data_IF_065803306524
#
_entry.id   IF_065803306524
#
_cell.length_a   1.000
_cell.length_b   1.000
_cell.length_c   1.000
_cell.angle_alpha   90.00
_cell.angle_beta   90.00
_cell.angle_gamma   90.00
#
_symmetry.space_group_name_H-M   'P 1'
#
loop_
_entity.id
_entity.type
_entity.pdbx_description
1 polymer ?
#
# COMPACT_ATOMS: atom_id res chain seq x y z
N UNK A 1 -0.72 -11.60 3.34
CA UNK A 1 -0.39 -13.22 3.18
C UNK A 1 0.51 -14.02 4.24
N UNK A 2 1.75 -13.73 4.15
CA UNK A 2 3.17 -13.60 4.78
C UNK A 2 2.96 -13.24 6.20
N UNK A 3 2.60 -12.51 6.54
CA UNK A 3 2.99 -11.56 7.81
C UNK A 3 3.06 -12.46 9.43
N UNK A 4 2.91 -13.40 9.37
CA UNK A 4 2.96 -14.47 10.30
C UNK A 4 3.82 -15.24 10.36
N UNK A 5 5.01 -15.02 9.09
CA UNK A 5 6.12 -15.81 8.60
C UNK A 5 7.48 -14.65 8.38
N UNK A 6 6.80 -13.39 7.96
CA UNK A 6 8.41 -12.74 7.33
C UNK A 6 8.47 -11.69 9.12
N UNK A 7 7.61 -11.44 10.05
CA UNK A 7 8.46 -11.10 11.13
C UNK A 7 8.46 -11.91 12.16
N UNK A 8 9.81 -11.67 12.91
CA UNK A 8 9.79 -12.12 14.75
C UNK A 8 8.79 -12.25 15.13
N UNK A 9 9.23 -13.62 16.25
CA UNK A 9 7.65 -13.48 17.06
C UNK A 9 7.49 -12.72 17.78
N UNK A 10 9.20 -11.97 18.25
CA UNK A 10 8.96 -10.58 19.14
C UNK A 10 8.04 -9.46 18.80
N UNK A 11 8.28 -9.48 17.19
CA UNK A 11 7.22 -8.71 16.99
C UNK A 11 5.64 -8.65 17.23
N UNK A 12 4.78 -7.86 18.13
CA UNK A 12 3.26 -8.33 18.57
C UNK A 12 2.37 -7.57 17.25
N UNK A 13 2.59 -6.56 16.81
CA UNK A 13 1.75 -5.49 16.03
C UNK A 13 2.75 -4.82 14.76
N UNK A 14 1.84 -4.18 13.95
CA UNK A 14 2.47 -3.80 13.00
C UNK A 14 1.50 -2.32 12.14
N UNK A 15 2.40 -1.67 11.90
CA UNK A 15 1.33 -0.59 10.92
C UNK A 15 1.88 -0.44 9.97
N UNK A 16 1.21 -0.98 8.71
CA UNK A 16 1.29 -0.50 6.86
C UNK A 16 1.00 0.33 6.43
N UNK A 17 1.47 1.57 5.99
CA UNK A 17 1.20 2.41 5.17
C UNK A 17 1.83 2.30 4.03
N UNK A 18 0.88 2.70 2.53
CA UNK A 18 2.00 3.14 1.23
C UNK A 18 2.35 4.05 1.43
N UNK A 19 3.78 4.29 0.51
CA UNK A 19 4.92 5.07 0.03
C UNK A 19 4.05 6.58 -0.60
N UNK A 20 2.96 6.46 -0.62
CA UNK A 20 2.26 7.23 -1.59
C UNK A 20 1.08 8.16 -0.79
N UNK A 21 1.53 7.94 0.55
CA UNK A 21 0.49 8.10 2.16
C UNK A 21 1.05 9.69 2.80
N UNK A 22 0.54 10.51 2.70
CA UNK A 22 0.77 11.73 3.77
C UNK A 22 0.07 11.35 5.20
N UNK A 23 1.05 10.78 6.36
CA UNK A 23 0.68 10.72 7.71
C UNK A 23 0.36 12.33 8.33
N UNK A 24 -0.78 12.89 9.25
CA UNK A 24 -0.85 13.64 9.70
C UNK A 24 -0.70 13.58 10.97
N UNK A 25 -1.03 12.55 11.93
CA UNK A 25 -1.53 12.09 13.05
C UNK A 25 -0.26 11.45 13.55
N UNK A 26 -0.36 11.21 14.92
CA UNK A 26 0.03 10.42 15.69
C UNK A 26 -0.28 8.63 15.21
N UNK A 27 0.87 8.18 14.71
CA UNK A 27 0.29 6.35 14.56
C UNK A 27 -0.03 5.84 15.96
N UNK A 28 0.55 6.21 16.59
CA UNK A 28 0.15 5.10 18.21
C UNK A 28 -1.24 5.37 18.57
N UNK A 29 -1.96 6.03 18.23
CA UNK A 29 -3.49 6.18 18.23
C UNK A 29 -3.68 4.80 17.42
N UNK A 30 -3.54 4.25 16.62
CA UNK A 30 -3.41 2.81 15.72
C UNK A 30 -3.37 2.25 16.64
N UNK A 31 -1.94 2.07 17.23
CA UNK A 31 -0.76 1.03 18.08
C UNK A 31 -1.84 0.67 18.88
N UNK A 32 -2.10 1.59 19.63
CA UNK A 32 -3.00 1.20 20.84
C UNK A 32 -4.29 1.20 20.95
N UNK A 33 -5.00 0.97 19.40
CA UNK A 33 -6.36 0.60 19.41
C UNK A 33 -6.74 -0.58 19.55
N UNK A 34 -7.84 -0.92 20.11
CA UNK A 34 -8.64 -2.47 20.32
C UNK A 34 -9.29 -2.76 19.00
N UNK A 35 -8.45 -3.48 18.47
CA UNK A 35 -8.90 -4.34 17.09
C UNK A 35 -10.40 -5.11 17.24
N UNK A 36 -11.23 -5.37 18.51
CA UNK A 36 -12.18 -5.91 18.93
C UNK A 36 -12.10 -7.48 18.29
N UNK A 37 -11.22 -8.10 18.56
CA UNK A 37 -10.95 -9.72 18.65
C UNK A 37 -10.38 -9.48 16.82
N UNK A 38 -10.50 -8.97 16.24
CA UNK A 38 -10.15 -9.15 14.73
C UNK A 38 -8.73 -8.99 14.80
N UNK A 39 -7.66 -9.87 13.59
CA UNK A 39 -6.50 -10.23 13.62
C UNK A 39 -5.96 -8.99 12.89
N UNK A 40 -6.41 -7.82 12.49
CA UNK A 40 -6.53 -7.07 11.36
C UNK A 40 -7.72 -5.60 11.43
N UNK A 41 -6.95 -4.75 10.66
CA UNK A 41 -7.88 -3.75 10.70
C UNK A 41 -7.72 -2.69 9.91
N UNK A 42 -8.63 -2.32 8.44
CA UNK A 42 -8.31 -1.71 7.29
C UNK A 42 -9.15 -0.66 7.75
N UNK A 43 -9.17 0.61 7.02
CA UNK A 43 -9.62 1.44 6.43
C UNK A 43 -11.03 1.46 5.61
N UNK A 44 -12.33 1.59 5.56
CA UNK A 44 -13.16 0.98 4.92
C UNK A 44 -13.14 2.29 3.36
N UNK A 45 -13.54 2.15 2.74
CA UNK A 45 -13.71 2.64 1.24
C UNK A 45 -14.59 4.10 1.81
N UNK A 46 -14.14 4.98 1.45
CA UNK A 46 -15.17 6.32 1.01
C UNK A 46 -15.95 6.21 0.01
N UNK A 47 -16.90 6.54 0.44
CA UNK A 47 -18.29 6.70 -0.79
C UNK A 47 -18.44 8.24 -0.69
N UNK A 48 -18.52 9.01 -0.10
CA UNK A 48 -18.84 10.62 -0.09
C UNK A 48 -18.50 11.47 -1.57
N UNK A 49 -17.91 10.74 -2.13
CA UNK A 49 -17.42 11.61 -3.42
C UNK A 49 -18.64 10.97 -4.69
N UNK A 50 -19.33 12.17 -5.32
CA UNK A 50 -20.75 11.76 -6.14
C UNK A 50 -20.47 11.37 -7.52
N UNK A 51 -19.30 12.16 -7.29
CA UNK A 51 -18.71 11.79 -9.18
C UNK A 51 -18.27 10.64 -8.94
N UNK A 52 -17.91 10.06 -8.32
CA UNK A 52 -16.40 8.48 -8.41
C UNK A 52 -18.19 7.13 -8.16
N UNK A 53 -19.45 7.57 -7.75
CA UNK A 53 -19.75 6.10 -7.08
C UNK A 53 -19.79 5.65 -8.38
N UNK A 54 -20.24 5.87 -9.81
CA UNK A 54 -20.15 4.42 -10.60
C UNK A 54 -18.80 3.94 -11.00
N UNK A 55 -18.17 4.11 -10.64
CA UNK A 55 -17.11 3.51 -9.98
C UNK A 55 -16.88 2.66 -8.98
N UNK A 56 -17.87 2.39 -7.92
CA UNK A 56 -18.00 2.17 -6.94
C UNK A 56 -18.29 0.32 -7.22
N UNK A 57 -17.04 -0.61 -7.84
CA UNK A 57 -17.28 -1.82 -7.68
C UNK A 57 -17.79 -2.90 -6.93
N UNK A 58 -17.68 -2.38 -5.66
CA UNK A 58 -18.18 -3.02 -4.14
C UNK A 58 -19.57 -3.13 -4.27
N UNK A 59 -19.74 -2.41 -5.01
CA UNK A 59 -21.33 -2.10 -4.60
C UNK A 59 -23.04 -2.68 -5.51
N UNK A 60 -22.09 -3.52 -6.47
CA UNK A 60 -22.45 -3.92 -7.32
C UNK A 60 -22.34 -5.52 -7.97
N UNK A 61 -22.84 -6.43 -8.67
CA UNK A 61 -22.45 -7.88 -8.58
C UNK A 61 -21.50 -8.26 -7.57
N UNK A 62 -20.81 -9.27 -8.43
CA UNK A 62 -20.29 -9.90 -7.02
C UNK A 62 -20.04 -9.79 -5.49
N UNK A 63 -19.32 -8.24 -5.72
CA UNK A 63 -18.17 -7.64 -3.96
C UNK A 63 -19.79 -7.38 -3.74
N UNK A 64 -20.95 -6.98 -4.06
CA UNK A 64 -22.42 -6.76 -3.47
C UNK A 64 -22.72 -7.98 -2.64
N UNK A 65 -22.49 -8.82 -3.56
CA UNK A 65 -23.83 -9.56 -2.99
C UNK A 65 -22.45 -10.99 -1.49
N UNK A 66 -21.38 -11.40 -1.96
CA UNK A 66 -20.24 -11.70 -1.28
C UNK A 66 -20.04 -10.83 -0.12
N UNK A 67 -20.22 -9.74 0.30
CA UNK A 67 -20.07 -8.61 1.34
C UNK A 67 -21.51 -8.56 2.57
N UNK A 68 -22.31 -8.90 1.79
CA UNK A 68 -23.42 -9.14 2.30
C UNK A 68 -23.77 -7.68 3.45
N UNK A 69 -23.25 -6.87 2.99
CA UNK A 69 -23.51 -5.42 3.65
C UNK A 69 -22.73 -5.19 4.68
N UNK A 70 -21.53 -5.69 4.83
CA UNK A 70 -19.66 -5.57 5.17
C UNK A 70 -19.33 -4.82 4.14
N UNK A 71 -18.14 -3.32 4.62
CA UNK A 71 -17.97 -2.57 3.95
C UNK A 71 -16.68 -3.01 3.26
N UNK A 72 -16.43 -2.65 2.26
CA UNK A 72 -15.36 -2.88 1.20
C UNK A 72 -14.12 -1.91 1.70
N UNK A 73 -12.58 -2.75 2.04
CA UNK A 73 -11.89 -2.05 2.71
C UNK A 73 -10.63 -1.71 1.91
N UNK A 74 -10.09 -0.57 1.78
CA UNK A 74 -8.25 -0.26 1.09
C UNK A 74 -8.03 -1.21 1.54
N UNK A 75 -6.29 -1.26 0.83
CA UNK A 75 -5.39 -2.21 1.31
C UNK A 75 -3.98 -0.70 1.77
N UNK A 76 -4.76 0.47 1.73
CA UNK A 76 -3.06 1.73 1.94
C UNK A 76 -3.17 2.10 3.00
N UNK A 77 -3.45 1.68 4.01
CA UNK A 77 -3.57 2.02 5.69
C UNK A 77 -3.30 0.95 6.10
N UNK A 78 -3.45 0.11 7.31
CA UNK A 78 -3.76 -1.18 7.90
C UNK A 78 -2.82 -1.59 9.08
N UNK A 79 -3.32 -2.32 10.02
CA UNK A 79 -3.07 -2.18 11.31
C UNK A 79 -3.32 -4.12 11.49
N UNK A 80 -2.07 -5.07 11.98
CA UNK A 80 -2.16 -6.15 12.03
C UNK A 80 -1.55 -6.54 13.30
N UNK A 81 -2.46 -7.09 14.16
CA UNK A 81 -2.45 -7.61 15.42
C UNK A 81 -1.44 -9.03 14.93
N UNK A 82 -0.01 -9.16 15.14
CA UNK A 82 0.38 -10.83 14.84
C UNK A 82 0.64 -11.86 15.83
N UNK A 83 0.04 -11.55 16.69
CA UNK A 83 -0.14 -12.50 17.90
C UNK A 83 -1.28 -13.22 17.47
N UNK A 84 -2.71 -12.27 17.11
CA UNK A 84 -3.66 -12.59 16.99
C UNK A 84 -3.76 -13.24 15.57
N UNK A 85 -3.43 -12.92 14.53
CA UNK A 85 -2.94 -13.26 13.42
C UNK A 85 -2.86 -14.73 13.30
N UNK A 86 -1.14 -14.73 13.96
CA UNK A 86 -0.97 -16.53 14.09
C UNK A 86 -1.81 -16.92 14.98
N UNK A 87 -2.24 -16.89 16.37
CA UNK A 87 -3.14 -17.81 17.29
C UNK A 87 -4.45 -18.16 16.42
N UNK A 88 -4.60 -17.21 14.82
CA UNK A 88 -6.28 -17.57 14.11
C UNK A 88 -5.74 -18.56 13.10
N UNK A 89 -4.30 -18.47 12.91
CA UNK A 89 -3.96 -19.54 11.69
C UNK A 89 -4.26 -18.46 10.22
N UNK A 90 -4.34 -16.74 10.63
CA UNK A 90 -5.00 -15.80 9.47
C UNK A 90 -3.87 -16.40 7.95
N UNK A 91 -3.19 -16.46 8.43
CA UNK A 91 -1.82 -16.40 7.31
C UNK A 91 -1.78 -17.83 6.76
N UNK A 92 -2.38 -18.68 7.09
CA UNK A 92 -2.66 -20.31 6.34
C UNK A 92 -4.01 -20.32 6.02
N UNK A 93 -5.01 -19.32 6.34
CA UNK A 93 -6.47 -19.38 5.62
C UNK A 93 -6.19 -18.54 4.60
N UNK A 94 -5.56 -17.18 4.60
CA UNK A 94 -5.42 -16.55 3.49
C UNK A 94 -4.81 -17.13 2.71
N UNK A 95 -3.57 -17.88 2.63
CA UNK A 95 -3.01 -18.32 1.48
C UNK A 95 -3.46 -19.79 1.13
N UNK A 96 -4.40 -20.50 1.76
CA UNK A 96 -4.89 -21.54 1.15
C UNK A 96 -6.27 -21.26 0.27
N UNK A 97 -6.84 -20.04 0.58
CA UNK A 97 -8.08 -19.40 -0.70
C UNK A 97 -7.35 -18.56 -1.69
N UNK A 98 -5.93 -17.98 -1.79
CA UNK A 98 -5.21 -17.58 -2.43
C UNK A 98 -5.18 -18.55 -3.30
N UNK A 99 -5.02 -19.90 -3.11
CA UNK A 99 -4.42 -20.81 -3.84
C UNK A 99 -5.19 -21.42 -4.81
N UNK A 100 -7.16 -21.44 -4.02
CA UNK A 100 -7.94 -21.48 -4.53
C UNK A 100 -8.36 -20.75 -5.88
N UNK A 101 -8.16 -19.10 -5.62
CA UNK A 101 -8.57 -18.22 -6.36
C UNK A 101 -7.73 -17.75 -7.28
N UNK A 102 -6.09 -18.13 -7.39
CA UNK A 102 -5.60 -17.74 -8.26
C UNK A 102 -5.82 -18.54 -9.41
N UNK A 103 -6.02 -19.82 -9.41
CA UNK A 103 -6.31 -20.77 -10.75
C UNK A 103 -7.54 -20.06 -11.32
N UNK A 104 -8.19 -19.17 -11.20
CA UNK A 104 -8.88 -18.13 -12.02
C UNK A 104 -8.01 -16.75 -12.25
N UNK A 105 -7.39 -16.91 -13.07
CA UNK A 105 -6.55 -15.52 -13.78
C UNK A 105 -6.97 -13.93 -13.57
N UNK A 106 -8.95 -14.09 -13.77
CA UNK A 106 -10.15 -12.95 -13.44
C UNK A 106 -10.08 -12.90 -12.30
N UNK A 107 -10.06 -14.07 -11.25
CA UNK A 107 -10.66 -13.72 -9.77
C UNK A 107 -10.24 -12.70 -8.82
N UNK A 108 -8.81 -12.38 -8.71
CA UNK A 108 -8.66 -11.20 -7.93
C UNK A 108 -7.59 -9.78 -8.13
N UNK A 109 -8.13 -9.25 -8.76
CA UNK A 109 -7.61 -8.31 -9.40
C UNK A 109 -6.95 -7.01 -8.29
N UNK A 110 -7.14 -6.91 -7.24
CA UNK A 110 -6.61 -5.82 -6.55
C UNK A 110 -5.85 -7.04 -5.33
N UNK A 111 -5.04 -7.86 -5.19
CA UNK A 111 -4.92 -9.12 -4.37
C UNK A 111 -4.61 -8.54 -3.03
N UNK A 112 -3.47 -7.71 -2.87
CA UNK A 112 -3.58 -7.28 -1.33
C UNK A 112 -5.23 -6.80 -0.53
N UNK A 113 -5.69 -5.76 -1.66
CA UNK A 113 -6.66 -5.32 -1.24
C UNK A 113 -8.31 -6.68 -0.71
N UNK A 114 -8.14 -7.33 -2.43
CA UNK A 114 -9.22 -8.36 -2.55
C UNK A 114 -9.23 -9.65 -1.61
N UNK A 115 -8.42 -10.08 -1.63
CA UNK A 115 -8.26 -11.24 -0.53
C UNK A 115 -8.44 -11.28 1.01
N UNK A 116 -8.29 -9.93 1.33
CA UNK A 116 -8.63 -9.53 2.74
C UNK A 116 -10.24 -9.48 2.86
N UNK A 117 -10.53 -8.61 1.93
CA UNK A 117 -12.40 -8.29 1.98
C UNK A 117 -13.00 -10.10 1.45
N UNK A 118 -12.54 -10.76 0.41
CA UNK A 118 -12.95 -12.08 0.14
C UNK A 118 -12.89 -12.91 1.31
N UNK A 119 -12.22 -13.03 2.53
CA UNK A 119 -11.92 -13.90 3.78
C UNK A 119 -12.83 -13.28 4.89
N UNK A 120 -13.30 -11.99 4.91
CA UNK A 120 -13.43 -11.38 5.90
C UNK A 120 -15.15 -11.87 6.60
N UNK A 121 -15.75 -12.81 6.19
CA UNK A 121 -16.43 -13.82 6.49
C UNK A 121 -16.03 -14.65 7.72
N UNK A 122 -14.38 -15.18 7.45
CA UNK A 122 -14.21 -16.30 8.23
C UNK A 122 -12.74 -15.37 9.06
N UNK A 123 -12.36 -14.34 8.66
CA UNK A 123 -11.43 -13.74 9.57
C UNK A 123 -11.75 -12.41 9.38
N UNK A 124 -12.12 -12.11 10.31
CA UNK A 124 -13.38 -10.44 10.95
C UNK A 124 -12.38 -9.56 10.33
N UNK A 125 -12.33 -8.15 10.08
CA UNK A 125 -11.94 -7.32 9.49
C UNK A 125 -12.43 -5.99 10.43
N UNK A 126 -11.93 -5.39 11.62
CA UNK A 126 -11.67 -4.00 12.03
C UNK A 126 -11.81 -3.03 11.52
N UNK A 127 -13.45 -2.43 11.22
CA UNK A 127 -13.30 -1.06 10.70
C UNK A 127 -12.23 -0.22 11.32
N UNK A 128 -11.13 0.44 10.88
CA UNK A 128 -10.67 1.83 11.19
C UNK A 128 -11.53 2.77 10.47
N UNK A 129 -11.88 4.15 11.69
CA UNK A 129 -12.39 5.81 11.24
C UNK A 129 -11.69 5.86 10.30
N UNK A 130 -12.79 6.01 9.34
CA UNK A 130 -12.76 7.00 7.73
C UNK A 130 -11.83 8.49 8.28
N UNK A 131 -11.18 8.63 9.15
CA UNK A 131 -10.35 10.15 9.37
C UNK A 131 -9.06 9.43 9.01
N UNK A 132 -8.60 7.94 8.90
CA UNK A 132 -7.48 7.23 8.99
C UNK A 132 -6.89 7.33 6.90
N UNK A 133 -8.41 7.78 6.04
CA UNK A 133 -7.78 7.50 4.79
C UNK A 133 -8.62 8.41 4.27
N UNK A 134 -7.66 9.32 3.84
CA UNK A 134 -8.62 10.61 2.65
C UNK A 134 -8.16 10.79 1.21
N UNK A 135 -8.59 10.30 0.39
CA UNK A 135 -8.09 10.30 -1.09
C UNK A 135 -9.15 11.28 -1.70
N UNK A 136 -8.62 12.03 -2.93
CA UNK A 136 -9.67 12.80 -4.01
C UNK A 136 -9.95 12.11 -4.63
N UNK A 137 -9.77 10.74 -4.77
CA UNK A 137 -10.94 9.83 -5.75
C UNK A 137 -12.31 9.40 -5.22
N UNK A 138 -12.48 9.09 -3.69
CA UNK A 138 -13.12 8.78 -3.37
C UNK A 138 -14.37 9.40 -2.33
N UNK A 139 -13.46 10.25 -1.00
CA UNK A 139 -13.48 10.97 -0.14
C UNK A 139 -14.09 12.59 -0.88
N UNK A 140 -15.40 13.03 -0.31
CA UNK A 140 -15.82 14.41 0.07
C UNK A 140 -14.49 15.44 0.59
N UNK A 141 -14.60 16.41 -0.07
CA UNK A 141 -13.63 17.81 0.18
C UNK A 141 -13.86 18.29 1.53
N UNK A 142 -15.14 18.19 2.00
CA UNK A 142 -15.85 18.67 3.25
C UNK A 142 -14.75 17.35 4.33
N UNK A 143 -14.31 16.15 4.21
CA UNK A 143 -13.67 15.55 5.19
C UNK A 143 -12.57 15.28 5.09
N UNK A 144 -11.76 16.49 4.15
CA UNK A 144 -10.32 16.35 4.45
C UNK A 144 -9.21 17.32 4.55
N UNK A 145 -10.31 18.35 6.13
CA UNK A 145 -9.72 18.71 6.86
C UNK A 145 -9.49 18.02 8.50
N UNK A 146 -10.72 17.29 8.60
CA UNK A 146 -10.37 15.81 9.85
C UNK A 146 -9.59 14.61 9.12
N UNK A 147 -8.75 14.54 7.95
CA UNK A 147 -8.02 13.32 7.64
C UNK A 147 -6.92 13.07 8.48
N UNK A 148 -6.35 12.20 9.24
CA UNK A 148 -5.10 11.71 9.63
C UNK A 148 -4.38 11.28 8.94
N UNK A 149 -4.76 10.99 7.24
CA UNK A 149 -3.90 10.54 6.33
C UNK A 149 -4.65 10.67 5.40
N UNK A 150 -3.24 11.24 3.89
CA UNK A 150 -3.62 11.35 2.75
C UNK A 150 -3.57 10.47 1.73
N UNK A 151 -4.34 9.93 1.38
CA UNK A 151 -3.74 8.93 0.03
C UNK A 151 -3.90 9.32 -1.03
N UNK A 152 -2.70 9.53 -2.37
CA UNK A 152 -2.44 10.29 -3.44
C UNK A 152 -2.85 8.47 -4.20
N UNK A 153 -3.95 8.45 -4.02
CA UNK A 153 -4.67 6.95 -4.30
C UNK A 153 -5.33 8.02 -6.26
N UNK A 154 -5.01 6.56 -6.96
CA UNK A 154 -5.33 6.64 -8.65
C UNK A 154 -7.02 7.03 -8.42
N UNK A 155 -7.46 8.12 -9.38
CA UNK A 155 -8.88 8.18 -10.42
C UNK A 155 -8.74 7.22 -11.32
N UNK A 156 -10.26 6.23 -11.31
CA UNK A 156 -10.28 5.52 -11.82
C UNK A 156 -10.36 5.85 -13.75
N UNK A 157 -10.59 7.10 -14.11
CA UNK A 157 -10.35 7.01 -15.32
C UNK A 157 -9.43 7.97 -15.50
N UNK A 158 -8.51 8.96 -14.92
CA UNK A 158 -7.50 9.94 -15.01
C UNK A 158 -6.40 8.82 -14.18
N UNK A 159 -5.27 9.00 -15.12
CA UNK A 159 -3.57 9.02 -14.10
C UNK A 159 -3.00 10.01 -14.24
N UNK A 160 -3.08 10.71 -12.51
CA UNK A 160 -2.26 12.18 -12.77
C UNK A 160 -1.07 11.49 -11.73
N UNK A 161 0.33 12.03 -12.45
CA UNK A 161 1.64 11.83 -11.33
C UNK A 161 1.62 12.20 -10.14
N UNK A 162 1.87 10.90 -9.35
CA UNK A 162 1.52 11.49 -7.67
C UNK A 162 2.43 12.74 -7.41
N UNK A 163 3.44 13.41 -7.62
CA UNK A 163 3.86 14.38 -7.38
C UNK A 163 2.69 15.65 -7.81
N UNK A 164 2.38 15.64 -8.63
CA UNK A 164 1.54 16.72 -9.61
C UNK A 164 0.60 16.61 -8.73
N UNK A 165 -0.49 15.67 -8.53
CA UNK A 165 -1.11 15.23 -7.62
C UNK A 165 -1.37 15.74 -5.61
N UNK A 166 0.14 15.30 -5.52
CA UNK A 166 0.35 15.79 -3.92
C UNK A 166 0.74 17.45 -4.30
N UNK A 167 0.98 17.88 -5.26
CA UNK A 167 1.38 19.70 -5.09
C UNK A 167 -0.31 19.96 -5.21
N UNK A 168 -1.18 19.44 -5.84
CA UNK A 168 -2.69 19.94 -6.29
C UNK A 168 -3.07 19.85 -4.90
N UNK A 169 -2.98 18.22 -4.21
CA UNK A 169 -3.77 18.09 -3.22
C UNK A 169 -3.31 18.56 -1.33
N UNK A 170 -1.90 18.92 -1.34
CA UNK A 170 -1.31 18.58 0.06
C UNK A 170 -0.84 20.50 -0.24
N UNK A 171 -0.19 21.11 -1.14
CA UNK A 171 0.19 22.73 -0.85
C UNK A 171 -0.59 23.36 -0.90
N UNK A 172 -0.90 23.81 0.27
CA UNK A 172 -1.83 25.11 0.32
C UNK A 172 -2.42 25.23 1.88
N UNK A 173 -3.32 26.15 2.12
CA UNK A 173 -3.53 26.65 2.97
C UNK A 173 -4.00 25.86 4.21
N UNK A 174 -4.23 24.42 4.35
CA UNK A 174 -4.39 23.20 4.95
C UNK A 174 -3.34 22.69 5.31
N UNK A 175 -2.17 23.25 5.51
CA UNK A 175 -1.08 22.71 5.66
C UNK A 175 0.02 23.14 5.37
N UNK A 176 0.42 23.89 7.24
CA UNK A 176 1.23 24.97 7.37
C UNK A 176 2.95 24.25 6.81
N UNK A 177 3.09 22.88 6.54
CA UNK A 177 4.60 22.04 6.26
C UNK A 177 4.06 21.87 4.99
N UNK A 178 4.73 22.08 3.99
CA UNK A 178 4.49 20.96 2.76
C UNK A 178 5.44 20.46 2.64
N UNK A 179 5.17 18.74 2.82
CA UNK A 179 5.98 17.87 2.99
C UNK A 179 6.94 17.61 1.28
N UNK A 180 6.45 18.76 0.18
CA UNK A 180 7.31 19.22 -1.31
C UNK A 180 8.26 19.50 -0.99
N UNK A 181 8.41 20.75 0.39
CA UNK A 181 9.91 20.76 0.59
C UNK A 181 10.67 19.43 1.15
N UNK A 182 10.00 19.53 1.82
CA UNK A 182 11.22 17.62 2.33
C UNK A 182 11.60 17.27 1.27
N UNK A 183 10.59 16.63 -0.21
CA UNK A 183 10.90 15.80 -0.92
C UNK A 183 12.06 16.27 -2.05
N UNK A 184 12.09 17.67 -1.37
CA UNK A 184 12.99 18.80 -2.58
C UNK A 184 14.14 18.46 -2.19
N UNK A 185 13.82 18.46 -0.82
CA UNK A 185 15.04 18.79 -0.16
C UNK A 185 15.86 17.12 0.10
N UNK A 186 15.45 16.36 0.23
CA UNK A 186 15.68 14.60 -0.40
C UNK A 186 16.38 14.62 -1.29
N UNK A 187 15.50 15.26 -2.53
CA UNK A 187 16.00 15.05 -4.21
C UNK A 187 17.39 15.85 -4.18
N UNK A 188 17.54 17.24 -3.59
CA UNK A 188 18.72 17.28 -3.41
C UNK A 188 20.03 16.92 -3.11
N UNK A 189 19.44 16.08 -1.48
CA UNK A 189 20.63 15.35 -1.06
C UNK A 189 21.40 14.18 -2.00
N UNK A 190 19.73 13.53 -2.51
CA UNK A 190 20.42 12.38 -3.25
C UNK A 190 21.14 12.28 -4.75
N UNK A 191 21.05 13.77 -5.16
CA UNK A 191 21.98 13.77 -6.22
C UNK A 191 23.06 14.28 -5.85
N UNK A 192 23.43 15.04 -4.66
CA UNK A 192 24.50 15.16 -3.79
C UNK A 192 25.07 13.74 -3.77
N UNK A 193 24.93 12.65 -2.96
CA UNK A 193 25.58 11.94 -3.22
C UNK A 193 25.90 10.67 -3.95
N UNK A 194 24.78 11.05 -5.56
CA UNK A 194 25.14 10.09 -6.77
C UNK A 194 26.33 11.06 -7.22
N UNK A 195 26.75 12.40 -7.21
CA UNK A 195 27.56 13.21 -7.79
C UNK A 195 29.09 12.31 -7.16
N UNK A 196 28.66 11.97 -5.76
CA UNK A 196 30.25 12.11 -4.95
C UNK A 196 30.53 10.34 -5.29
N UNK A 197 29.50 9.73 -5.11
CA UNK A 197 29.88 8.22 -6.26
C UNK A 197 30.83 8.14 -7.44
N UNK A 198 29.57 9.11 -8.01
CA UNK A 198 30.82 9.39 -9.78
C UNK A 198 32.10 10.07 -9.06
N UNK A 199 32.59 10.80 -8.65
CA UNK A 199 33.74 11.55 -8.44
C UNK A 199 34.96 10.21 -7.54
N UNK A 200 34.12 9.14 -6.75
CA UNK A 200 35.39 8.90 -6.10
C UNK A 200 35.55 7.15 -7.21
N UNK A 201 34.59 6.81 -7.62
CA UNK A 201 34.91 6.02 -8.98
C UNK A 201 35.90 5.80 -9.93
N UNK A 202 35.66 7.09 -10.78
CA UNK A 202 36.83 8.47 -11.80
C UNK A 202 38.12 8.09 -11.28
N UNK A 203 38.20 7.87 -10.01
CA UNK A 203 39.60 8.61 -9.60
C UNK A 203 40.67 6.93 -9.43
N UNK A 204 40.03 5.90 -9.50
CA UNK A 204 40.77 4.80 -9.67
C UNK A 204 41.56 4.81 -11.24
N UNK A 205 42.79 5.39 -11.45
CA UNK A 205 43.25 5.32 -12.67
C UNK A 205 43.68 3.55 -12.92
N UNK A 206 43.53 3.55 -14.46
CA UNK A 206 44.63 2.67 -15.43
C UNK A 206 45.28 1.29 -14.32
N UNK A 207 44.93 0.37 -14.38
CA UNK A 207 45.48 -0.79 -14.78
C UNK A 207 44.66 -1.85 -15.80
N UNK A 208 45.26 -1.99 -16.58
CA UNK A 208 45.22 -2.62 -18.24
C UNK A 208 45.66 -4.53 -17.48
N UNK A 209 44.36 -4.38 -17.57
CA UNK A 209 44.68 -6.25 -17.73
C UNK A 209 44.66 -6.75 -18.70
N UNK A 210 44.88 -7.14 -19.91
CA UNK A 210 44.80 -8.39 -20.82
C UNK A 210 44.14 -9.46 -20.42
N UNK A 211 42.65 -9.65 -20.92
CA UNK A 211 42.26 -10.83 -20.30
C UNK A 211 42.05 -11.53 -22.47
N UNK A 212 43.08 -12.87 -22.31
CA UNK A 212 42.77 -13.42 -23.44
C UNK A 212 41.36 -14.06 -24.03
N UNK A 213 41.21 -13.95 -24.91
CA UNK A 213 39.97 -14.30 -26.03
C UNK A 213 39.96 -15.97 -25.71
N UNK A 214 38.61 -16.47 -25.38
CA UNK A 214 38.47 -17.94 -25.91
C UNK A 214 37.07 -17.82 -26.37
N UNK A 215 37.24 -18.31 -27.66
CA UNK A 215 36.00 -18.40 -27.96
C UNK A 215 35.42 -19.85 -27.48
N UNK A 216 33.89 -20.19 -27.16
CA UNK A 216 33.42 -21.34 -27.20
C UNK A 216 32.05 -21.67 -27.64
N UNK A 217 31.83 -21.95 -28.74
CA UNK A 217 30.52 -22.03 -29.60
C UNK A 217 29.81 -23.38 -28.53
N UNK A 218 28.55 -23.17 -28.23
CA UNK A 218 27.92 -24.66 -28.57
C UNK A 218 26.54 -23.95 -28.86
N UNK A 219 25.44 -23.98 -29.21
CA UNK A 219 24.46 -24.67 -29.57
C UNK A 219 22.91 -24.52 -28.79
N UNK A 220 22.42 -24.00 -29.63
CA UNK A 220 20.58 -24.16 -29.52
C UNK A 220 20.38 -25.39 -29.58
N UNK A 221 19.52 -25.87 -28.77
CA UNK A 221 18.53 -26.53 -28.63
C UNK A 221 17.54 -26.50 -28.19
N UNK A 222 16.05 -26.58 -28.79
CA UNK A 222 14.98 -26.34 -28.46
C UNK A 222 14.30 -27.82 -27.78
N UNK A 223 12.93 -27.58 -26.87
CA UNK A 223 12.71 -28.37 -26.43
C UNK A 223 10.99 -27.54 -25.59
#
# INVERSE_FOLDING_TARGET
>A
MFLDVLFPLSVPKIITVDADQVVRADLRELWDMDLQGAPYAYTPFCTSRKETLGYQFWRKGFWHDHLQGRPYHISALYVVDLVRFRRMAAGDTLRAVYDQLSRDPNSLSNLDQDLPNYVQHQIPIHSLPTDWLWCASWCSDDSKSSAKTIDLCNHPETKEPKLDMAKRIISGELFEESWIELDEELASMMKGIKKRKETTTGGSGAGKIMAAEEEGSVGKQEL
#
